data_IF_958950120125
#
_entry.id   IF_958950120125
#
_cell.length_a   1.000
_cell.length_b   1.000
_cell.length_c   1.000
_cell.angle_alpha   90.00
_cell.angle_beta   90.00
_cell.angle_gamma   90.00
#
_symmetry.space_group_name_H-M   'P 1'
#
loop_
_entity.id
_entity.type
_entity.pdbx_description
1 polymer ?
#
# COMPACT_ATOMS: atom_id res chain seq x y z
N UNK A 1 -11.04 4.10 16.13
CA UNK A 1 -9.45 3.12 15.91
C UNK A 1 -9.44 3.04 14.67
N UNK A 2 -7.50 3.27 14.44
CA UNK A 2 -7.77 3.17 13.06
C UNK A 2 -6.85 1.88 12.58
N UNK A 3 -7.28 1.28 11.11
CA UNK A 3 -6.82 0.15 10.72
C UNK A 3 -6.08 -0.17 9.81
N UNK A 4 -5.17 -1.16 9.68
CA UNK A 4 -3.67 -1.61 9.29
C UNK A 4 -4.25 -2.98 8.40
N UNK A 5 -3.98 -2.48 7.05
CA UNK A 5 -4.16 -3.03 5.66
C UNK A 5 -2.22 -3.32 5.71
N UNK A 6 -2.03 -4.27 5.65
CA UNK A 6 -0.74 -4.95 4.92
C UNK A 6 -0.51 -5.38 3.59
N UNK A 7 0.29 -4.84 2.45
CA UNK A 7 0.20 -5.46 1.21
C UNK A 7 1.80 -5.93 1.58
N UNK A 8 1.75 -7.45 0.99
CA UNK A 8 2.75 -8.14 0.75
C UNK A 8 3.27 -8.67 -0.90
N UNK A 9 4.03 -9.33 -0.93
CA UNK A 9 4.00 -9.22 -2.09
C UNK A 9 5.18 -11.12 -2.60
N UNK A 10 4.48 -11.63 -3.05
CA UNK A 10 5.24 -13.21 -3.50
C UNK A 10 5.75 -13.20 -5.21
N UNK A 11 6.52 -14.59 -5.26
CA UNK A 11 6.89 -14.95 -6.63
C UNK A 11 8.16 -13.96 -7.28
N UNK A 12 7.27 -12.73 -7.43
CA UNK A 12 8.50 -11.59 -8.40
C UNK A 12 8.46 -10.58 -8.08
N UNK A 13 9.29 -9.70 -8.36
CA UNK A 13 9.28 -7.92 -8.01
C UNK A 13 8.87 -7.38 -9.41
N UNK A 14 8.03 -6.44 -9.13
CA UNK A 14 7.59 -5.28 -10.50
C UNK A 14 6.01 -5.54 -10.79
N UNK A 15 5.34 -6.39 -10.41
CA UNK A 15 3.98 -7.10 -10.45
C UNK A 15 2.95 -5.74 -10.15
N UNK A 16 3.51 -4.66 -9.85
CA UNK A 16 2.61 -3.56 -9.44
C UNK A 16 1.95 -3.45 -7.97
N UNK A 17 2.18 -3.88 -7.11
CA UNK A 17 2.09 -3.55 -5.95
C UNK A 17 1.91 -2.12 -5.25
N UNK A 18 2.81 -1.47 -5.88
CA UNK A 18 2.73 0.14 -5.63
C UNK A 18 1.44 0.50 -5.76
N UNK A 19 1.11 0.41 -7.41
CA UNK A 19 -0.14 0.74 -8.32
C UNK A 19 -0.80 0.30 -7.60
N UNK A 20 -1.67 -1.45 -7.23
CA UNK A 20 -2.95 -1.77 -6.57
C UNK A 20 -3.11 -1.16 -5.16
N UNK A 21 -2.29 -0.86 -4.42
CA UNK A 21 -1.99 -0.29 -3.11
C UNK A 21 -2.79 1.16 -3.14
N UNK A 22 -2.08 1.65 -4.42
CA UNK A 22 -2.66 3.39 -4.58
C UNK A 22 -4.13 3.19 -5.23
N UNK A 23 -4.68 2.08 -6.05
CA UNK A 23 -5.99 1.73 -6.27
C UNK A 23 -7.06 1.36 -5.27
N UNK A 24 -6.57 0.52 -4.22
CA UNK A 24 -6.96 0.21 -2.70
C UNK A 24 -7.41 1.46 -2.45
N UNK A 25 -6.13 2.13 -1.70
CA UNK A 25 -6.33 3.72 -1.10
C UNK A 25 -7.04 4.55 -1.91
N UNK A 26 -7.35 4.72 -3.00
CA UNK A 26 -8.77 5.27 -3.53
C UNK A 26 -9.55 5.58 -3.51
N UNK A 27 -9.85 3.90 -3.94
CA UNK A 27 -11.63 3.36 -3.14
C UNK A 27 -12.00 3.61 -2.01
N UNK A 28 -10.96 3.32 -1.01
CA UNK A 28 -11.37 3.41 0.18
C UNK A 28 -11.66 5.10 0.79
N UNK A 29 -11.02 5.86 -0.39
CA UNK A 29 -11.32 7.59 -0.22
C UNK A 29 -12.48 7.69 -0.90
N UNK A 30 -12.87 7.08 -1.57
CA UNK A 30 -13.69 7.29 -2.45
C UNK A 30 -15.34 6.79 -1.51
N UNK A 31 -14.82 5.98 -0.68
CA UNK A 31 -16.68 5.61 0.34
C UNK A 31 -16.10 6.71 1.66
N UNK A 32 -15.55 7.47 1.77
CA UNK A 32 -15.44 8.69 3.08
C UNK A 32 -14.08 7.91 3.74
N UNK A 33 -13.33 6.63 3.83
CA UNK A 33 -12.30 6.73 4.45
C UNK A 33 -11.45 7.70 4.48
N UNK A 34 -10.68 8.22 5.83
CA UNK A 34 -9.45 8.48 5.97
C UNK A 34 -8.00 7.61 5.96
N UNK A 35 -7.52 7.61 4.55
CA UNK A 35 -6.31 6.31 4.37
C UNK A 35 -5.38 7.34 4.07
N UNK A 36 -3.81 7.05 4.45
CA UNK A 36 -2.84 6.64 4.73
C UNK A 36 -1.46 5.46 4.30
N UNK A 37 -0.75 5.75 2.95
CA UNK A 37 -0.34 4.95 2.75
C UNK A 37 1.12 5.10 3.19
N UNK A 38 2.15 4.21 3.22
CA UNK A 38 3.21 4.08 4.03
C UNK A 38 4.05 2.82 2.97
N UNK A 39 5.48 3.16 2.62
CA UNK A 39 6.16 2.59 1.60
C UNK A 39 7.54 2.26 2.48
N UNK A 40 7.56 0.33 2.76
CA UNK A 40 8.71 -0.02 3.13
C UNK A 40 9.39 -0.91 2.78
N UNK A 41 10.93 0.17 2.48
CA UNK A 41 11.56 -0.22 1.57
C UNK A 41 12.56 -1.13 2.40
N UNK A 42 13.20 -2.33 1.74
CA UNK A 42 14.01 -2.73 2.70
C UNK A 42 15.30 -2.82 2.30
N UNK A 43 16.42 -1.68 1.70
CA UNK A 43 17.47 -1.44 1.78
C UNK A 43 17.88 -0.75 2.68
N UNK A 44 19.29 -0.95 2.91
CA UNK A 44 20.36 0.40 4.62
C UNK A 44 20.54 1.21 3.58
N UNK A 45 19.99 2.27 3.11
CA UNK A 45 20.22 3.32 2.30
C UNK A 45 19.31 4.26 3.04
N UNK A 46 19.84 4.99 3.80
CA UNK A 46 19.53 6.41 4.33
C UNK A 46 19.62 7.78 3.90
#
# INVERSE_FOLDING_TARGET
MTRFIFITGGVVSSLGKGLASAALASLLQARGFKVRLRKLDPYLNV
#
